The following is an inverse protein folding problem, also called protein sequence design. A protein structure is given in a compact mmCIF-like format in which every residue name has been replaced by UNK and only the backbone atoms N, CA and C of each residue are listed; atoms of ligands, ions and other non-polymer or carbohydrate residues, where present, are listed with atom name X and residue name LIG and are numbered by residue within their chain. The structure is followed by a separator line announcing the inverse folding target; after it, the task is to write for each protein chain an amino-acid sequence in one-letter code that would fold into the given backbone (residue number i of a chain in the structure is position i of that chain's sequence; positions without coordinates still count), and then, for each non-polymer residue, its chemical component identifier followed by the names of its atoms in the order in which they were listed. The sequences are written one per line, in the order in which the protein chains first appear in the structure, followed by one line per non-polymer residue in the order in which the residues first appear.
data_IF_717926968436
#
_entry.id   IF_717926968436
#
_cell.length_a   1.000
_cell.length_b   1.000
_cell.length_c   1.000
_cell.angle_alpha   90.00
_cell.angle_beta   90.00
_cell.angle_gamma   90.00
#
_symmetry.space_group_name_H-M   'P 1'
#
loop_
_entity.id
_entity.type
_entity.pdbx_description
1 polymer ?
#
# COMPACT_ATOMS: atom_id res chain seq x y z
N UNK A 1 -13.55 -59.96 -53.89
CA UNK A 1 -14.18 -61.30 -53.45
C UNK A 1 -13.19 -61.40 -52.70
N UNK A 2 -13.47 -61.90 -51.09
CA UNK A 2 -13.11 -63.50 -50.29
C UNK A 2 -11.28 -63.16 -49.94
N UNK A 3 -11.09 -62.18 -48.96
CA UNK A 3 -9.89 -63.16 -48.22
C UNK A 3 -8.79 -64.06 -48.30
N UNK A 4 -7.71 -64.77 -47.26
CA UNK A 4 -7.09 -63.98 -46.34
C UNK A 4 -5.58 -64.37 -46.41
N UNK A 5 -4.41 -63.97 -45.19
CA UNK A 5 -3.85 -65.01 -44.39
C UNK A 5 -2.37 -64.67 -44.38
N UNK A 6 -1.46 -64.60 -42.92
CA UNK A 6 -0.39 -64.94 -42.85
C UNK A 6 0.41 -64.57 -43.16
N UNK A 7 1.77 -63.94 -42.68
CA UNK A 7 2.59 -64.62 -41.58
C UNK A 7 3.76 -63.87 -40.80
N UNK A 8 4.15 -63.90 -39.51
CA UNK A 8 5.26 -63.74 -39.18
C UNK A 8 6.47 -62.92 -39.50
N UNK A 9 6.83 -62.18 -38.47
CA UNK A 9 8.45 -61.68 -38.47
C UNK A 9 8.77 -61.05 -37.28
N UNK A 10 9.10 -61.12 -36.07
CA UNK A 10 10.10 -61.01 -34.89
C UNK A 10 11.40 -60.23 -35.25
N UNK A 11 11.66 -58.79 -34.99
CA UNK A 11 13.04 -58.49 -34.67
C UNK A 11 13.19 -56.87 -34.45
N UNK A 12 14.09 -56.91 -32.84
CA UNK A 12 13.83 -56.12 -32.28
C UNK A 12 14.87 -54.92 -32.87
N UNK A 13 14.35 -54.06 -32.74
CA UNK A 13 15.58 -52.36 -32.40
C UNK A 13 14.56 -51.26 -31.33
N UNK A 14 15.86 -50.58 -30.13
CA UNK A 14 15.17 -49.92 -29.46
C UNK A 14 15.25 -48.29 -30.82
N UNK A 15 14.85 -47.51 -29.91
CA UNK A 15 14.82 -45.71 -29.86
C UNK A 15 13.39 -45.32 -30.09
N UNK A 16 12.84 -44.28 -28.62
CA UNK A 16 12.42 -43.01 -28.51
C UNK A 16 11.06 -42.80 -29.12
N UNK A 17 10.40 -41.55 -28.48
CA UNK A 17 9.68 -41.08 -29.01
C UNK A 17 8.24 -41.27 -28.47
N UNK A 18 7.05 -40.64 -27.99
CA UNK A 18 5.86 -39.76 -28.20
C UNK A 18 4.80 -40.67 -28.32
N UNK A 19 3.34 -40.84 -27.31
CA UNK A 19 3.66 -39.77 -26.40
C UNK A 19 2.14 -40.40 -26.48
N UNK A 20 1.68 -40.19 -24.66
CA UNK A 20 -0.11 -40.43 -24.56
C UNK A 20 -0.59 -39.34 -23.94
N UNK A 21 -1.48 -38.51 -24.84
CA UNK A 21 -2.07 -37.40 -24.56
C UNK A 21 -3.45 -38.00 -23.57
N UNK A 22 -3.49 -38.45 -22.59
CA UNK A 22 -4.70 -38.21 -21.81
C UNK A 22 -4.89 -36.90 -20.82
N UNK A 23 -5.04 -36.07 -21.28
CA UNK A 23 -6.03 -35.17 -20.82
C UNK A 23 -6.45 -35.27 -19.40
N UNK A 24 -5.76 -33.88 -19.12
CA UNK A 24 -5.49 -34.08 -17.53
C UNK A 24 -6.36 -32.08 -17.73
N UNK A 25 -7.68 -32.08 -16.91
CA UNK A 25 -8.47 -30.69 -16.92
C UNK A 25 -7.44 -29.77 -16.49
N UNK A 26 -7.37 -28.74 -17.18
CA UNK A 26 -7.54 -27.22 -16.81
C UNK A 26 -8.08 -26.74 -15.97
N UNK A 27 -8.23 -27.11 -14.15
CA UNK A 27 -9.25 -25.88 -13.89
C UNK A 27 -8.11 -24.92 -12.98
N UNK A 28 -7.95 -23.87 -14.27
CA UNK A 28 -7.20 -22.78 -13.17
C UNK A 28 -7.98 -21.99 -12.22
N UNK A 29 -7.43 -22.48 -10.98
CA UNK A 29 -7.68 -21.49 -10.02
C UNK A 29 -6.28 -21.00 -9.27
N UNK A 30 -6.16 -19.75 -9.83
CA UNK A 30 -5.32 -18.58 -9.71
C UNK A 30 -5.06 -18.65 -7.43
N UNK A 31 -4.65 -19.60 -6.99
CA UNK A 31 -4.39 -19.27 -5.68
C UNK A 31 -3.44 -18.12 -5.42
N UNK A 32 -4.57 -16.79 -5.21
CA UNK A 32 -3.42 -15.85 -4.68
C UNK A 32 -3.26 -16.67 -2.81
N UNK A 33 -1.81 -16.68 -2.89
CA UNK A 33 -1.53 -16.74 -1.51
C UNK A 33 -1.26 -14.94 -1.17
N UNK A 34 -2.25 -14.60 -0.64
CA UNK A 34 -2.17 -13.52 0.46
C UNK A 34 -0.92 -13.59 0.84
N UNK A 35 0.24 -13.06 0.79
CA UNK A 35 1.48 -13.05 1.66
C UNK A 35 1.21 -11.94 2.85
N UNK A 36 1.08 -12.33 3.58
CA UNK A 36 0.83 -11.96 4.77
C UNK A 36 2.23 -11.79 5.12
N UNK A 37 2.92 -10.50 4.83
CA UNK A 37 4.30 -10.24 6.09
C UNK A 37 4.49 -10.55 7.18
N UNK A 38 4.26 -11.28 8.11
CA UNK A 38 4.44 -10.88 9.19
C UNK A 38 5.93 -10.29 9.37
N UNK A 39 6.45 -9.21 9.79
CA UNK A 39 7.54 -8.87 9.88
C UNK A 39 7.99 -9.65 11.28
N UNK A 40 9.00 -10.28 11.65
CA UNK A 40 9.74 -11.05 12.17
C UNK A 40 10.28 -10.20 13.23
N UNK A 41 10.19 -10.24 14.57
CA UNK A 41 10.12 -9.84 15.33
C UNK A 41 11.57 -9.85 15.89
N UNK A 42 12.59 -8.52 15.86
CA UNK A 42 13.85 -8.46 17.02
C UNK A 42 13.39 -7.14 17.95
N UNK A 43 14.36 -7.97 19.49
CA UNK A 43 13.93 -6.73 20.25
C UNK A 43 14.68 -5.61 20.16
N UNK A 44 14.22 -4.24 19.50
CA UNK A 44 15.02 -2.94 19.72
C UNK A 44 13.43 -1.62 20.52
N UNK A 45 14.06 -1.33 21.65
CA UNK A 45 13.28 -0.89 22.10
C UNK A 45 12.55 0.33 21.18
N UNK A 46 10.91 0.52 21.29
CA UNK A 46 10.68 1.63 20.66
C UNK A 46 10.37 1.46 19.03
N UNK A 47 10.05 0.19 18.28
CA UNK A 47 8.97 0.06 17.26
C UNK A 47 7.46 0.74 16.91
N UNK A 48 7.33 1.86 17.06
CA UNK A 48 6.19 2.28 17.07
C UNK A 48 5.79 2.90 16.08
N UNK A 49 5.20 2.36 14.97
CA UNK A 49 5.31 2.63 13.39
C UNK A 49 4.48 4.21 13.60
N UNK A 50 4.68 5.32 13.29
CA UNK A 50 4.48 6.61 12.94
C UNK A 50 4.05 6.58 11.70
N UNK A 51 2.78 6.76 11.15
CA UNK A 51 2.53 7.32 9.91
C UNK A 51 2.06 8.77 10.00
N UNK A 52 2.01 9.52 8.80
CA UNK A 52 1.74 11.24 8.34
C UNK A 52 0.42 10.95 7.83
N UNK A 53 -0.42 12.10 8.43
CA UNK A 53 -1.07 12.58 7.06
C UNK A 53 -1.17 13.98 7.41
N UNK A 54 -1.48 14.71 5.45
CA UNK A 54 -1.77 16.24 5.71
C UNK A 54 -2.83 16.48 5.42
N UNK A 55 -3.24 17.70 6.31
CA UNK A 55 -4.41 18.30 6.45
C UNK A 55 -4.61 19.88 6.69
N UNK A 56 -5.68 20.62 6.08
CA UNK A 56 -5.66 21.28 6.20
C UNK A 56 -6.18 21.91 7.64
N UNK A 57 -5.68 23.14 8.55
CA UNK A 57 -5.99 23.57 9.86
C UNK A 57 -7.51 23.54 10.14
N UNK A 58 -8.39 24.11 9.27
CA UNK A 58 -9.59 24.38 9.22
C UNK A 58 -10.07 23.20 9.23
N UNK A 59 -9.91 21.58 8.34
CA UNK A 59 -10.28 20.48 8.36
C UNK A 59 -10.30 19.59 9.72
N UNK A 60 -9.01 19.95 10.33
CA UNK A 60 -8.63 19.64 11.57
C UNK A 60 -9.32 19.91 12.89
N UNK A 61 -9.54 21.20 12.77
CA UNK A 61 -9.74 22.17 13.74
C UNK A 61 -11.38 21.89 13.53
N UNK A 62 -12.39 21.31 12.40
CA UNK A 62 -13.83 21.41 12.51
C UNK A 62 -14.28 20.61 13.14
N UNK A 63 -13.73 19.64 14.16
CA UNK A 63 -14.95 18.94 15.14
C UNK A 63 -13.74 18.42 16.37
N UNK A 64 -12.87 19.01 17.01
CA UNK A 64 -11.83 18.55 17.75
C UNK A 64 -12.17 18.08 18.76
N UNK A 65 -13.39 17.60 19.40
CA UNK A 65 -13.91 16.36 20.35
C UNK A 65 -14.49 14.89 19.72
N UNK A 66 -14.13 15.32 18.23
CA UNK A 66 -14.70 13.98 17.58
C UNK A 66 -13.53 13.15 16.89
N UNK A 67 -13.38 11.56 16.58
CA UNK A 67 -12.86 11.21 15.51
C UNK A 67 -12.40 12.10 14.27
N UNK A 68 -11.35 12.34 13.81
CA UNK A 68 -10.86 13.18 12.45
C UNK A 68 -11.64 12.39 11.27
N UNK A 69 -12.18 12.70 10.58
CA UNK A 69 -12.25 12.11 9.21
C UNK A 69 -12.63 12.85 8.20
N UNK A 70 -11.80 12.69 7.30
CA UNK A 70 -11.39 13.28 6.01
C UNK A 70 -12.78 13.24 4.91
N UNK A 71 -12.99 14.76 4.18
CA UNK A 71 -14.32 14.32 3.42
C UNK A 71 -13.81 12.96 2.19
N UNK A 72 -12.59 12.46 2.00
CA UNK A 72 -12.26 11.05 1.12
C UNK A 72 -12.36 10.01 1.68
N UNK A 73 -12.71 10.03 3.30
CA UNK A 73 -12.82 9.01 3.76
C UNK A 73 -14.23 7.90 3.32
N UNK A 74 -15.04 9.12 2.98
CA UNK A 74 -16.53 8.18 2.97
C UNK A 74 -16.52 7.63 0.87
N UNK A 75 -15.39 8.31 0.30
CA UNK A 75 -15.36 8.15 -1.57
C UNK A 75 -14.64 6.90 -1.32
N UNK A 76 -13.49 6.87 -0.93
CA UNK A 76 -12.50 5.93 -0.68
C UNK A 76 -12.37 4.84 0.28
N UNK A 77 -13.04 4.77 1.23
CA UNK A 77 -13.11 3.79 2.31
C UNK A 77 -12.25 3.71 3.11
N UNK A 78 -11.09 4.87 3.03
CA UNK A 78 -10.08 5.02 3.70
C UNK A 78 -9.30 6.21 4.06
N UNK A 79 -8.30 6.74 5.05
CA UNK A 79 -8.01 7.65 4.91
C UNK A 79 -6.25 7.62 4.69
N UNK A 80 -5.66 8.55 3.34
CA UNK A 80 -4.50 8.55 3.16
C UNK A 80 -3.34 8.85 3.93
N UNK A 81 -2.49 7.76 4.40
CA UNK A 81 -1.35 8.35 5.41
C UNK A 81 0.19 8.27 4.19
N UNK A 82 1.23 8.30 4.67
CA UNK A 82 2.74 8.05 4.49
C UNK A 82 3.24 7.84 5.38
N UNK A 83 4.57 6.82 5.52
CA UNK A 83 4.89 6.01 5.94
C UNK A 83 6.25 6.65 6.95
N UNK A 84 6.52 7.66 6.29
CA UNK A 84 7.59 8.68 6.54
C UNK A 84 7.40 10.25 5.87
N UNK A 85 8.11 11.33 6.80
CA UNK A 85 8.80 12.77 6.42
C UNK A 85 8.87 13.03 4.64
N UNK A 86 9.87 11.89 4.27
CA UNK A 86 10.26 11.71 3.14
C UNK A 86 8.88 11.92 2.05
N UNK A 87 8.54 10.98 2.18
CA UNK A 87 7.23 10.55 1.04
C UNK A 87 6.22 11.22 1.28
N UNK A 88 5.88 11.74 2.44
CA UNK A 88 5.24 13.10 3.05
C UNK A 88 5.04 14.07 2.05
N UNK A 89 6.77 14.84 2.57
CA UNK A 89 7.12 15.57 1.60
C UNK A 89 7.05 15.99 -0.08
N UNK A 90 6.94 14.60 -0.47
CA UNK A 90 6.53 14.24 -1.53
C UNK A 90 5.47 13.84 -1.98
N UNK A 91 4.36 13.38 -1.11
CA UNK A 91 2.91 14.00 -1.59
C UNK A 91 2.81 15.21 -1.56
N UNK A 92 3.06 16.22 -0.75
CA UNK A 92 2.71 17.12 -0.41
C UNK A 92 3.43 18.08 -1.91
N UNK A 93 4.30 17.92 -2.69
CA UNK A 93 4.88 18.41 -3.73
C UNK A 93 3.76 17.70 -5.23
N UNK A 94 3.36 16.37 -4.87
CA UNK A 94 2.92 16.20 -6.11
C UNK A 94 1.03 16.90 -6.23
N UNK A 95 0.77 16.72 -5.00
CA UNK A 95 -0.57 17.03 -4.97
C UNK A 95 -1.51 17.99 -4.00
N UNK A 96 -0.66 19.00 -3.42
CA UNK A 96 -0.51 19.62 -2.17
C UNK A 96 -0.39 21.53 -2.83
N UNK A 97 0.58 21.74 -3.88
CA UNK A 97 1.27 22.98 -3.72
C UNK A 97 0.44 23.79 -4.00
N UNK A 98 -1.07 23.92 -4.31
CA UNK A 98 -1.48 24.64 -4.62
C UNK A 98 -2.88 24.90 -3.40
N UNK A 99 -2.62 23.79 -2.48
CA UNK A 99 -3.83 24.03 -1.59
C UNK A 99 -3.66 25.26 -0.59
N UNK A 100 -4.84 25.65 0.10
CA UNK A 100 -4.75 26.43 0.73
C UNK A 100 -3.15 26.82 2.38
N UNK A 101 -2.45 27.56 2.40
CA UNK A 101 -1.60 27.38 3.40
C UNK A 101 -1.97 28.43 5.00
N UNK A 102 -1.77 28.00 5.98
CA UNK A 102 -0.71 26.50 6.34
C UNK A 102 -1.09 25.31 6.21
N UNK A 103 -0.34 24.14 5.62
CA UNK A 103 -0.41 22.94 5.37
C UNK A 103 0.01 22.19 6.74
N UNK A 104 -0.08 21.26 7.08
CA UNK A 104 -0.24 21.25 8.76
C UNK A 104 0.01 19.04 8.37
N UNK A 105 0.92 18.39 8.92
CA UNK A 105 0.88 17.05 9.26
C UNK A 105 0.65 16.50 10.22
N UNK A 106 -0.05 15.72 10.89
CA UNK A 106 -0.17 14.68 11.69
C UNK A 106 0.39 13.52 11.94
N UNK A 107 1.66 13.89 13.02
CA UNK A 107 2.21 12.46 13.17
C UNK A 107 1.59 11.84 13.99
N UNK A 108 1.34 10.07 13.24
CA UNK A 108 0.49 9.49 14.34
C UNK A 108 0.85 8.33 14.74
N UNK A 109 0.18 7.69 15.82
CA UNK A 109 1.03 6.49 16.19
C UNK A 109 -0.18 4.66 15.90
N UNK A 110 0.19 4.37 15.43
CA UNK A 110 -0.28 3.58 14.36
C UNK A 110 -1.16 2.50 15.71
N UNK A 111 0.00 2.52 16.90
CA UNK A 111 -0.22 1.11 17.88
C UNK A 111 -1.48 1.80 18.63
N UNK A 112 -2.11 3.40 18.71
CA UNK A 112 -2.75 3.84 19.43
C UNK A 112 -4.35 4.01 18.49
N UNK A 113 -4.00 3.77 17.17
CA UNK A 113 -5.54 3.95 16.21
C UNK A 113 -6.53 2.47 16.51
N UNK A 114 -7.50 3.34 16.40
CA UNK A 114 -8.91 2.21 16.93
C UNK A 114 -9.24 1.31 15.19
N UNK A 115 -8.80 2.01 14.58
CA UNK A 115 -9.03 1.54 13.13
C UNK A 115 -7.87 0.78 12.46
N UNK A 116 -8.11 -0.01 11.38
CA UNK A 116 -7.12 -1.04 11.01
C UNK A 116 -6.46 -0.21 9.80
N UNK A 117 -5.04 -0.72 9.97
CA UNK A 117 -4.01 -0.21 9.02
C UNK A 117 -3.64 -1.18 8.26
N UNK A 118 -3.46 -0.82 6.90
CA UNK A 118 -3.04 -1.82 5.96
C UNK A 118 -1.85 -1.06 4.77
N UNK A 119 -0.86 -1.45 4.72
CA UNK A 119 0.38 -0.73 3.74
C UNK A 119 0.06 -1.34 2.25
N UNK A 120 0.00 -0.89 1.30
CA UNK A 120 -0.71 -1.06 -0.50
C UNK A 120 0.28 -0.28 -0.87
N UNK A 121 0.50 -0.78 -1.82
CA UNK A 121 1.27 0.00 -3.07
C UNK A 121 0.51 1.08 -3.62
N UNK A 122 0.88 2.19 -4.13
CA UNK A 122 0.57 3.37 -4.52
C UNK A 122 -0.25 2.89 -5.97
N UNK A 123 -1.34 3.02 -6.19
CA UNK A 123 -2.29 3.21 -7.22
C UNK A 123 -2.59 4.34 -7.84
N UNK A 124 -2.42 4.70 -9.02
CA UNK A 124 -1.87 3.85 -10.25
C UNK A 124 -0.67 3.66 -10.43
N UNK A 125 0.66 4.54 -9.74
CA UNK A 125 1.56 4.85 -9.01
C UNK A 125 1.92 5.88 -8.11
N UNK A 126 3.30 5.58 -7.57
CA UNK A 126 3.66 6.45 -6.56
C UNK A 126 4.05 7.56 -7.29
N UNK A 127 4.22 9.12 -6.00
CA UNK A 127 4.29 10.63 -6.47
C UNK A 127 5.91 10.61 -6.89
N UNK A 128 6.37 11.41 -7.55
CA UNK A 128 7.69 11.56 -8.36
C UNK A 128 8.68 11.63 -7.08
N UNK A 129 9.59 10.76 -7.11
CA UNK A 129 10.56 10.94 -6.18
C UNK A 129 10.29 9.96 -5.19
N UNK A 130 9.48 9.11 -4.98
CA UNK A 130 9.04 8.04 -4.24
C UNK A 130 8.98 6.90 -5.25
N UNK A 131 9.51 5.42 -4.77
CA UNK A 131 10.12 3.83 -5.27
C UNK A 131 8.68 3.34 -5.47
N UNK A 132 8.41 2.47 -6.57
CA UNK A 132 7.40 1.50 -7.07
C UNK A 132 6.87 0.90 -5.84
N UNK A 133 8.26 0.35 -4.46
CA UNK A 133 8.16 -0.52 -3.39
C UNK A 133 7.69 0.09 -2.30
N UNK A 134 7.80 1.08 -2.63
CA UNK A 134 7.01 2.10 -0.95
C UNK A 134 5.52 1.43 -1.11
N UNK A 135 5.01 1.61 0.04
CA UNK A 135 3.92 1.20 0.48
C UNK A 135 3.23 2.10 1.50
N UNK A 136 1.95 2.78 0.57
CA UNK A 136 1.62 3.72 1.62
C UNK A 136 0.40 3.25 2.77
N UNK A 137 0.70 3.21 3.92
CA UNK A 137 -0.80 2.85 4.65
C UNK A 137 -1.69 3.81 5.16
N UNK A 138 -3.18 2.67 4.76
CA UNK A 138 -4.34 3.18 4.41
C UNK A 138 -5.04 3.34 5.74
N UNK A 139 -5.64 3.83 6.99
CA UNK A 139 -6.10 3.79 7.88
C UNK A 139 -8.02 3.81 7.38
N UNK A 140 -8.21 2.47 7.91
CA UNK A 140 -10.03 1.89 7.48
C UNK A 140 -11.15 2.65 8.51
N UNK A 141 -10.86 3.51 8.55
CA UNK A 141 -11.48 4.23 9.66
C UNK A 141 -11.22 5.90 9.85
N UNK A 142 -11.91 6.59 10.39
CA UNK A 142 -11.49 7.72 11.76
C UNK A 142 -10.28 7.53 12.01
N UNK A 143 -9.45 9.18 12.21
CA UNK A 143 -8.45 8.49 13.25
C UNK A 143 -8.67 9.10 14.40
N UNK A 144 -8.47 8.90 15.45
CA UNK A 144 -9.01 8.88 16.85
C UNK A 144 -7.91 10.28 17.53
N UNK A 145 -8.20 11.16 18.17
CA UNK A 145 -7.61 12.17 17.96
C UNK A 145 -6.36 12.19 19.12
N UNK A 146 -6.01 10.69 20.34
CA UNK A 146 -5.17 10.37 20.88
C UNK A 146 -4.51 10.02 20.16
N UNK A 147 -4.72 9.12 19.74
CA UNK A 147 -3.44 8.50 18.52
C UNK A 147 -2.22 9.84 17.62
N UNK A 148 -3.13 11.07 17.90
CA UNK A 148 -2.16 11.99 16.76
C UNK A 148 -1.16 12.46 18.61
N UNK A 149 0.00 12.05 17.82
CA UNK A 149 1.03 12.52 19.01
C UNK A 149 1.86 13.67 18.62
N UNK A 150 1.60 14.47 17.47
CA UNK A 150 2.45 15.82 16.88
C UNK A 150 1.54 16.35 15.91
N UNK A 151 1.10 17.62 15.84
CA UNK A 151 1.65 18.04 14.73
C UNK A 151 2.51 19.06 14.22
N UNK A 152 2.60 18.88 12.69
CA UNK A 152 3.73 19.65 12.43
C UNK A 152 3.20 20.87 11.28
N UNK A 153 3.99 22.05 10.95
CA UNK A 153 3.58 22.49 10.12
C UNK A 153 4.40 22.56 8.60
N UNK A 154 4.19 22.40 7.69
CA UNK A 154 5.09 22.13 6.45
C UNK A 154 5.87 23.81 6.01
N UNK A 155 6.45 23.34 5.91
CA UNK A 155 7.77 24.68 5.56
C UNK A 155 7.94 24.89 4.33
N UNK A 156 8.25 25.82 3.44
CA UNK A 156 7.99 25.97 2.16
C UNK A 156 9.09 26.87 1.43
N UNK A 157 9.87 26.72 0.61
CA UNK A 157 10.32 27.67 -0.05
C UNK A 157 10.13 28.79 -0.95
N UNK A 158 10.81 29.35 -1.59
CA UNK A 158 10.54 30.16 -2.29
C UNK A 158 9.83 30.39 -3.39
N UNK A 159 9.93 29.06 -4.03
CA UNK A 159 9.60 28.49 -5.34
C UNK A 159 8.28 27.43 -4.86
N UNK A 160 7.47 27.43 -3.44
CA UNK A 160 6.53 26.75 -3.46
C UNK A 160 6.65 24.86 -3.47
N UNK A 161 7.73 24.34 -2.93
CA UNK A 161 8.41 23.63 -2.60
C UNK A 161 8.06 23.33 -1.20
N UNK A 162 7.41 22.08 -0.82
CA UNK A 162 7.60 22.01 0.53
C UNK A 162 9.17 21.09 0.86
N UNK A 163 9.91 21.93 1.78
CA UNK A 163 11.37 21.17 2.05
C UNK A 163 11.50 20.07 3.29
N UNK A 164 10.37 20.77 4.44
CA UNK A 164 10.48 20.12 5.84
C UNK A 164 9.41 20.17 6.57
N UNK A 165 8.87 19.93 7.67
CA UNK A 165 8.27 19.49 8.90
C UNK A 165 8.73 20.77 9.92
N UNK A 166 7.67 21.22 10.90
CA UNK A 166 8.46 21.91 11.64
C UNK A 166 7.90 21.99 12.74
N UNK A 167 7.94 22.38 14.36
CA UNK A 167 6.64 22.18 15.34
C UNK A 167 6.32 23.36 15.40
N UNK A 168 4.71 23.74 14.90
CA UNK A 168 4.09 24.65 15.23
C UNK A 168 4.88 26.08 16.31
N UNK A 169 5.06 27.48 15.70
CA UNK A 169 5.79 28.26 16.75
C UNK A 169 4.71 28.79 17.61
#
# INVERSE_FOLDING_TARGET
MRSPTRFAGRLANQERSEGDVTRWHKTHTKSYVTAVVRHHRAPLLYNRAMIHHVVTPDAWESGPDEPYAPASLPEDGFVHCSPDETTTLAVINAFYREAPKPLRVLLIDEERLDARVEFEAAAPAPPPGVGDDVLFPHVFGPINRDAVVRIQEVEWDGEGLATGLTDPK
#
